data_IF_229822842839
#
_entry.id   IF_229822842839
#
_cell.length_a   1.000
_cell.length_b   1.000
_cell.length_c   1.000
_cell.angle_alpha   90.00
_cell.angle_beta   90.00
_cell.angle_gamma   90.00
#
_symmetry.space_group_name_H-M   'P 1'
#
loop_
_entity.id
_entity.type
_entity.pdbx_description
1 polymer ?
#
# COMPACT_ATOMS: atom_id res chain seq x y z
N UNK A 1 6.98 16.76 -18.08
CA UNK A 1 8.03 16.89 -16.41
C UNK A 1 9.04 15.83 -16.47
N UNK A 2 10.32 16.00 -15.99
CA UNK A 2 11.35 15.03 -16.18
C UNK A 2 11.57 14.60 -14.89
N UNK A 3 12.56 13.77 -14.79
CA UNK A 3 12.76 13.57 -13.53
C UNK A 3 13.65 14.32 -13.02
N UNK A 4 14.89 14.42 -11.58
CA UNK A 4 15.68 14.95 -11.53
C UNK A 4 16.82 14.10 -10.95
N UNK A 5 17.97 14.76 -11.05
CA UNK A 5 19.44 13.95 -10.75
C UNK A 5 19.44 12.77 -9.69
N UNK A 6 18.33 13.22 -8.27
CA UNK A 6 18.44 12.63 -7.05
C UNK A 6 17.41 11.32 -7.47
N UNK A 7 15.84 11.75 -7.85
CA UNK A 7 14.94 10.75 -8.47
C UNK A 7 15.78 9.92 -9.32
N UNK A 8 16.68 10.05 -10.09
CA UNK A 8 17.35 9.34 -11.32
C UNK A 8 18.04 8.54 -10.73
N UNK A 9 18.73 8.85 -9.62
CA UNK A 9 19.97 7.58 -8.92
C UNK A 9 19.49 7.20 -7.97
N UNK A 10 17.73 7.43 -7.09
CA UNK A 10 17.17 6.40 -6.64
C UNK A 10 16.86 5.20 -7.43
N UNK A 11 15.82 5.61 -8.60
CA UNK A 11 15.16 4.67 -9.37
C UNK A 11 16.35 3.93 -9.97
N UNK A 12 17.39 4.09 -10.45
CA UNK A 12 18.48 3.36 -10.56
C UNK A 12 18.94 2.60 -9.25
N UNK A 13 19.29 2.79 -8.26
CA UNK A 13 19.64 2.05 -7.57
C UNK A 13 18.18 0.90 -6.86
N UNK A 14 17.39 1.74 -6.85
CA UNK A 14 16.13 0.91 -6.43
C UNK A 14 16.10 -0.67 -7.89
N UNK A 15 16.36 -0.41 -9.26
CA UNK A 15 16.48 -1.00 -9.98
C UNK A 15 17.59 -2.04 -9.83
N UNK A 16 18.75 -1.61 -9.74
CA UNK A 16 19.66 -2.66 -9.03
C UNK A 16 19.55 -3.31 -8.03
N UNK A 17 18.59 -3.16 -6.64
CA UNK A 17 18.51 -3.55 -5.75
C UNK A 17 17.76 -4.85 -6.11
N UNK A 18 16.67 -4.74 -6.49
CA UNK A 18 15.96 -5.89 -6.78
C UNK A 18 16.26 -6.79 -7.65
N UNK A 19 16.89 -6.22 -8.54
CA UNK A 19 17.68 -7.34 -9.61
C UNK A 19 18.83 -7.79 -9.27
N UNK A 20 19.55 -7.39 -7.58
CA UNK A 20 20.77 -7.86 -7.44
C UNK A 20 22.11 -7.73 -8.07
N UNK A 21 21.80 -6.79 -8.55
CA UNK A 21 22.88 -5.55 -9.19
C UNK A 21 24.03 -4.66 -8.43
N UNK A 22 24.82 -4.22 -8.95
CA UNK A 22 25.54 -3.10 -8.50
C UNK A 22 24.76 -1.85 -8.44
N UNK A 23 24.58 -1.03 -8.35
CA UNK A 23 24.38 0.01 -9.08
C UNK A 23 25.41 1.31 -9.57
N UNK A 24 25.62 2.04 -10.48
CA UNK A 24 25.97 3.22 -11.28
C UNK A 24 25.33 4.18 -11.02
N UNK A 25 25.86 5.02 -9.95
CA UNK A 25 25.43 6.12 -9.76
C UNK A 25 26.15 7.68 -10.70
N UNK A 26 25.41 8.37 -10.56
CA UNK A 26 26.59 9.39 -10.82
C UNK A 26 25.90 10.60 -9.89
N UNK A 27 27.41 11.35 -9.31
CA UNK A 27 27.09 12.65 -7.90
C UNK A 27 26.29 12.17 -7.12
N UNK A 28 26.11 11.38 -6.27
CA UNK A 28 25.03 10.78 -5.63
C UNK A 28 25.28 11.24 -4.42
N UNK A 29 24.06 11.99 -3.84
CA UNK A 29 24.12 12.30 -2.40
C UNK A 29 23.42 11.07 -1.84
N UNK A 30 24.18 10.20 -1.22
CA UNK A 30 24.27 8.99 -0.29
C UNK A 30 22.73 9.41 0.41
N UNK A 31 23.16 10.19 2.04
CA UNK A 31 22.77 10.63 2.81
C UNK A 31 21.13 10.70 2.33
N UNK A 32 20.77 12.00 1.19
CA UNK A 32 19.45 11.85 0.47
C UNK A 32 19.00 10.78 0.07
N UNK A 33 20.21 9.69 -0.71
CA UNK A 33 19.57 8.33 -1.56
C UNK A 33 18.98 7.45 0.18
N UNK A 34 19.24 7.28 0.83
CA UNK A 34 19.16 6.68 2.08
C UNK A 34 18.07 6.86 3.04
N UNK A 35 17.90 8.19 2.76
CA UNK A 35 16.48 9.04 3.46
C UNK A 35 15.53 8.65 2.56
N UNK A 36 15.08 8.96 1.29
CA UNK A 36 14.21 8.41 0.29
C UNK A 36 14.03 7.03 0.41
N UNK A 37 14.92 6.25 0.31
CA UNK A 37 14.97 4.85 0.29
C UNK A 37 14.05 4.23 1.59
N UNK A 38 14.73 4.77 2.96
CA UNK A 38 13.98 4.54 4.23
C UNK A 38 12.13 4.90 4.29
N UNK A 39 12.08 6.07 3.47
CA UNK A 39 10.45 6.42 3.46
C UNK A 39 9.86 5.45 2.45
N UNK A 40 10.35 4.36 1.63
CA UNK A 40 10.33 4.17 0.66
C UNK A 40 9.99 2.53 1.06
N UNK A 41 10.49 2.17 2.31
CA UNK A 41 11.00 0.76 2.87
C UNK A 41 11.67 -0.22 1.98
N UNK A 42 12.49 0.28 1.05
CA UNK A 42 13.37 0.01 0.34
C UNK A 42 14.89 0.33 0.51
N UNK A 43 14.75 0.82 2.31
CA UNK A 43 16.76 0.60 2.29
C UNK A 43 17.57 -0.37 2.25
N UNK A 44 17.05 -1.71 2.39
CA UNK A 44 18.01 -2.81 2.27
C UNK A 44 18.26 -3.25 0.46
N UNK A 45 17.57 -3.30 -0.30
CA UNK A 45 17.68 -3.08 -1.55
C UNK A 45 18.51 -2.19 -2.34
N UNK A 46 17.98 -1.03 -2.12
CA UNK A 46 19.73 0.40 -2.27
C UNK A 46 20.58 0.11 -2.06
N UNK A 47 20.98 -0.27 -0.15
CA UNK A 47 22.10 -0.30 0.26
C UNK A 47 22.76 -1.62 -0.26
N UNK A 48 22.04 -2.68 -0.32
CA UNK A 48 22.88 -3.78 -1.33
C UNK A 48 23.73 -3.52 -2.73
N UNK A 49 22.68 -2.62 -3.58
CA UNK A 49 22.76 -2.14 -4.62
C UNK A 49 24.23 -0.79 -4.98
N UNK A 50 23.95 -0.17 -3.17
CA UNK A 50 25.50 0.61 -3.81
C UNK A 50 26.73 0.30 -2.59
N UNK A 51 26.67 -0.77 -2.07
CA UNK A 51 27.30 -0.84 -1.27
C UNK A 51 28.99 -1.00 -1.10
N UNK A 52 29.29 -1.49 -2.33
CA UNK A 52 30.37 -1.73 -3.18
C UNK A 52 31.15 -0.48 -3.94
N UNK A 53 30.13 0.79 -4.01
CA UNK A 53 30.64 2.26 -4.46
C UNK A 53 31.83 2.72 -3.79
N UNK A 54 32.92 3.15 -4.92
CA UNK A 54 34.14 3.71 -3.82
C UNK A 54 33.35 4.61 -2.93
N UNK A 55 32.98 5.87 -3.49
CA UNK A 55 32.61 6.97 -2.99
C UNK A 55 31.57 6.92 -1.51
N UNK A 56 30.67 6.19 -1.24
CA UNK A 56 30.35 5.35 -0.22
C UNK A 56 31.18 4.69 0.80
N UNK A 57 32.10 3.67 0.34
CA UNK A 57 32.72 3.51 1.36
C UNK A 57 33.79 3.90 1.86
N UNK A 58 34.12 5.71 1.12
CA UNK A 58 35.20 6.77 1.89
C UNK A 58 34.42 7.21 2.97
N UNK A 59 33.25 7.22 3.04
CA UNK A 59 32.50 7.60 3.75
C UNK A 59 32.19 6.67 4.64
N UNK A 60 32.95 6.33 5.64
CA UNK A 60 32.97 5.19 6.63
C UNK A 60 32.26 5.29 7.86
N UNK A 61 31.36 6.56 8.09
CA UNK A 61 30.48 6.92 9.34
C UNK A 61 28.96 6.54 8.48
N UNK A 62 28.91 7.21 7.41
CA UNK A 62 27.49 6.87 6.55
C UNK A 62 27.32 5.19 6.50
N UNK A 63 28.17 5.03 6.20
CA UNK A 63 28.50 3.25 5.62
C UNK A 63 28.36 2.46 6.98
N UNK A 64 28.93 2.69 8.10
CA UNK A 64 28.40 1.87 9.06
C UNK A 64 27.14 1.98 9.81
N UNK A 65 26.41 3.80 10.13
CA UNK A 65 25.11 3.79 10.44
C UNK A 65 23.84 2.68 9.24
N UNK A 66 24.48 2.95 8.08
CA UNK A 66 23.43 2.37 7.06
C UNK A 66 23.42 0.92 7.11
N UNK A 67 24.65 0.62 7.15
CA UNK A 67 25.04 -1.04 7.48
C UNK A 67 24.32 -1.68 8.36
N UNK A 68 24.21 -0.98 9.74
CA UNK A 68 23.73 -1.99 11.11
C UNK A 68 22.47 -1.21 10.77
N UNK A 69 21.80 -0.08 10.42
CA UNK A 69 20.24 0.20 10.38
C UNK A 69 19.16 -1.21 9.09
N UNK A 70 19.78 -1.09 8.17
CA UNK A 70 19.85 -2.64 7.04
C UNK A 70 19.89 -3.95 7.78
N UNK A 71 21.12 -4.10 8.92
CA UNK A 71 21.12 -5.43 9.69
C UNK A 71 19.67 -5.16 10.45
N UNK A 72 19.25 -4.59 10.67
CA UNK A 72 18.17 -4.15 12.19
C UNK A 72 17.23 -4.62 11.80
N UNK A 73 16.22 -3.95 10.31
CA UNK A 73 15.76 -4.06 9.27
C UNK A 73 15.25 -5.59 8.70
N UNK A 74 16.25 -5.91 8.37
CA UNK A 74 16.59 -7.22 7.59
C UNK A 74 16.36 -8.25 9.26
N UNK A 75 16.90 -8.01 9.90
CA UNK A 75 16.66 -9.30 10.90
C UNK A 75 15.58 -9.21 11.70
N UNK A 76 14.57 -7.74 11.77
CA UNK A 76 13.42 -8.26 12.21
C UNK A 76 12.29 -8.46 11.38
N UNK A 77 12.60 -8.36 9.87
CA UNK A 77 11.62 -8.79 9.04
C UNK A 77 11.73 -10.35 9.31
N UNK A 78 12.86 -10.85 9.51
CA UNK A 78 13.19 -12.19 9.31
C UNK A 78 12.71 -13.17 10.25
N UNK A 79 13.20 -12.39 11.63
CA UNK A 79 11.89 -12.71 12.75
C UNK A 79 11.13 -12.75 12.72
N UNK A 80 9.83 -11.66 11.92
CA UNK A 80 8.23 -11.77 11.76
C UNK A 80 8.20 -12.81 11.02
N UNK A 81 8.81 -12.86 9.84
CA UNK A 81 8.45 -14.18 8.99
C UNK A 81 8.38 -15.27 9.64
N UNK A 82 10.07 -15.61 10.44
CA UNK A 82 9.32 -16.99 11.23
C UNK A 82 8.28 -16.83 11.75
N UNK A 83 7.79 -16.13 12.89
CA UNK A 83 6.85 -15.99 13.66
C UNK A 83 5.38 -15.69 12.66
N UNK A 84 5.60 -15.50 11.80
CA UNK A 84 3.95 -15.64 11.15
C UNK A 84 4.02 -16.97 10.39
N UNK A 85 5.22 -17.67 10.17
CA UNK A 85 5.08 -18.93 9.58
C UNK A 85 4.60 -20.06 10.48
N UNK A 86 5.07 -19.81 11.81
CA UNK A 86 5.12 -20.85 12.83
C UNK A 86 3.33 -20.74 13.04
N UNK A 87 2.60 -19.54 13.39
CA UNK A 87 1.65 -19.00 13.28
C UNK A 87 0.49 -20.20 12.24
N UNK A 88 0.66 -20.04 11.01
CA UNK A 88 0.61 -20.10 10.37
C UNK A 88 0.33 -21.59 9.64
N UNK A 89 1.20 -22.34 10.30
CA UNK A 89 1.07 -23.60 10.19
C UNK A 89 0.28 -24.30 11.66
N UNK A 90 -0.44 -23.33 12.64
CA UNK A 90 -1.42 -23.68 13.56
C UNK A 90 -2.67 -23.84 12.63
N UNK A 91 -2.55 -22.76 11.93
CA UNK A 91 -4.03 -22.83 11.03
C UNK A 91 -4.16 -23.61 10.13
N UNK A 92 -2.98 -24.36 9.55
CA UNK A 92 -3.25 -26.03 8.75
C UNK A 92 -3.32 -26.98 9.60
N UNK A 93 -3.05 -27.07 10.80
CA UNK A 93 -2.91 -28.18 11.72
C UNK A 93 -4.49 -27.98 11.98
N UNK A 94 -5.40 -27.67 12.21
CA UNK A 94 -6.93 -27.40 12.43
C UNK A 94 -7.55 -27.07 10.79
N UNK A 95 -6.88 -27.32 9.79
CA UNK A 95 -7.81 -27.50 8.61
C UNK A 95 -8.07 -26.39 8.11
N UNK A 96 -7.75 -24.84 8.99
CA UNK A 96 -8.11 -23.69 8.41
C UNK A 96 -7.00 -23.52 7.50
N UNK A 97 -7.44 -22.33 6.00
CA UNK A 97 -6.92 -22.36 5.07
C UNK A 97 -6.78 -20.72 4.27
N UNK A 98 -6.70 -19.82 5.73
CA UNK A 98 -6.05 -18.55 4.82
C UNK A 98 -5.65 -17.70 3.87
N UNK A 99 -6.19 -17.21 3.04
CA UNK A 99 -5.45 -16.60 2.38
C UNK A 99 -4.25 -15.78 2.36
N UNK A 100 -3.10 -16.22 2.37
CA UNK A 100 -1.92 -14.74 2.49
C UNK A 100 -1.88 -14.22 1.19
N UNK A 101 -1.98 -12.55 1.24
CA UNK A 101 -1.86 -11.59 0.36
C UNK A 101 -1.13 -10.79 0.64
N UNK A 102 -0.30 -10.10 -0.57
CA UNK A 102 0.69 -9.03 -0.63
C UNK A 102 1.88 -9.23 -0.27
N UNK A 103 2.39 -9.02 0.96
CA UNK A 103 3.47 -9.08 1.75
C UNK A 103 4.41 -10.41 1.92
N UNK A 104 4.46 -11.78 1.97
CA UNK A 104 4.47 -12.60 1.98
C UNK A 104 4.90 -13.26 0.35
N UNK A 105 3.86 -13.26 -0.64
CA UNK A 105 3.66 -13.77 -1.45
C UNK A 105 4.71 -13.00 -2.48
N UNK A 106 4.49 -11.53 -2.45
CA UNK A 106 5.42 -11.12 -3.38
C UNK A 106 6.68 -11.14 -2.52
N UNK A 107 7.09 -11.28 -1.76
CA UNK A 107 8.93 -11.42 -0.93
C UNK A 107 9.06 -12.14 -1.55
N UNK A 108 9.09 -13.35 -2.03
CA UNK A 108 9.75 -14.51 -2.74
C UNK A 108 9.59 -14.31 -4.27
N UNK A 109 9.48 -13.25 -5.04
CA UNK A 109 9.71 -12.82 -6.69
C UNK A 109 11.31 -12.05 -6.18
N UNK A 110 11.77 -11.66 -4.99
CA UNK A 110 12.86 -10.84 -4.99
C UNK A 110 13.98 -11.75 -4.56
N UNK A 111 14.98 -11.26 -5.38
CA UNK A 111 16.45 -11.83 -4.85
C UNK A 111 16.95 -12.24 -3.30
N UNK A 112 16.89 -11.41 -2.56
CA UNK A 112 16.46 -11.55 -1.08
C UNK A 112 15.05 -11.35 -0.45
N UNK A 113 14.57 -12.13 -0.55
CA UNK A 113 12.99 -12.34 0.23
C UNK A 113 13.35 -11.31 1.28
N UNK A 114 13.79 -11.15 2.53
CA UNK A 114 13.46 -10.58 3.78
C UNK A 114 14.32 -9.02 3.45
N UNK A 115 14.95 -8.42 2.22
CA UNK A 115 14.63 -7.30 2.17
C UNK A 115 13.58 -6.69 1.65
N UNK A 116 12.85 -7.36 1.11
CA UNK A 116 10.85 -6.62 1.20
C UNK A 116 10.55 -6.87 2.46
N UNK A 117 10.69 -5.70 3.24
CA UNK A 117 10.50 -4.80 4.28
C UNK A 117 8.61 -5.06 4.26
N UNK A 118 8.33 -6.09 5.33
CA UNK A 118 6.46 -5.62 5.71
C UNK A 118 6.44 -4.96 7.17
N UNK A 119 5.31 -4.14 7.20
CA UNK A 119 4.81 -3.76 8.42
C UNK A 119 3.79 -5.02 9.64
N UNK A 120 2.90 -5.83 8.47
CA UNK A 120 2.04 -6.42 8.86
C UNK A 120 2.41 -7.84 7.17
N UNK A 121 1.44 -8.80 7.74
CA UNK A 121 1.19 -10.23 7.10
C UNK A 121 -0.65 -9.90 7.23
N UNK A 122 -1.03 -9.58 6.02
CA UNK A 122 -2.16 -10.15 5.93
C UNK A 122 -2.97 -11.37 5.39
N UNK A 123 -4.34 -11.29 6.05
CA UNK A 123 -4.71 -13.02 5.42
C UNK A 123 -6.07 -12.42 5.31
N UNK A 124 -6.44 -13.23 4.68
CA UNK A 124 -7.98 -13.05 4.21
C UNK A 124 -8.89 -14.42 4.21
N UNK A 125 -9.68 -14.28 5.19
CA UNK A 125 -10.63 -15.56 6.00
C UNK A 125 -12.11 -15.70 5.37
N UNK A 126 -12.31 -17.08 5.15
CA UNK A 126 -13.87 -16.91 4.79
C UNK A 126 -14.73 -16.55 6.29
N UNK A 127 -16.37 -16.35 6.09
CA UNK A 127 -17.06 -15.80 6.98
C UNK A 127 -16.51 -16.60 8.16
N UNK A 128 -17.12 -18.01 7.76
CA UNK A 128 -16.72 -19.03 9.20
C UNK A 128 -15.69 -19.85 9.34
N UNK A 129 -14.27 -19.11 9.03
CA UNK A 129 -13.19 -19.41 8.86
C UNK A 129 -12.93 -18.12 10.67
N UNK A 130 -13.27 -17.34 10.33
CA UNK A 130 -12.98 -16.10 11.10
C UNK A 130 -13.07 -16.12 12.79
N UNK A 131 -13.89 -16.83 13.24
CA UNK A 131 -13.99 -17.12 14.69
C UNK A 131 -12.64 -18.42 14.84
N UNK A 132 -12.65 -19.10 14.19
CA UNK A 132 -11.61 -20.66 14.43
C UNK A 132 -10.44 -19.71 14.33
N UNK A 133 -9.81 -18.88 13.15
CA UNK A 133 -8.51 -18.20 12.85
C UNK A 133 -8.66 -17.55 14.10
N UNK A 134 -9.10 -16.45 14.79
CA UNK A 134 -9.28 -15.63 16.02
C UNK A 134 -8.45 -16.27 17.13
N UNK A 135 -9.07 -17.46 17.58
CA UNK A 135 -9.30 -18.17 18.21
C UNK A 135 -8.08 -19.15 18.79
N UNK A 136 -7.37 -19.07 17.18
CA UNK A 136 -6.09 -19.73 17.17
C UNK A 136 -5.05 -18.58 17.32
N UNK A 137 -4.90 -17.25 17.07
CA UNK A 137 -4.06 -16.26 16.92
C UNK A 137 -3.95 -16.13 18.81
N UNK A 138 -5.34 -15.97 19.57
CA UNK A 138 -5.33 -15.88 20.90
C UNK A 138 -4.70 -16.91 21.80
N UNK A 139 -5.31 -18.15 21.07
CA UNK A 139 -4.11 -19.47 21.95
C UNK A 139 -2.90 -19.36 21.37
N UNK A 140 -2.18 -18.35 20.83
CA UNK A 140 -0.90 -18.36 20.60
C UNK A 140 -0.04 -17.21 20.80
N UNK A 141 -0.64 -16.85 21.92
CA UNK A 141 0.14 -14.99 22.48
C UNK A 141 -0.29 -14.00 21.62
N UNK A 142 -1.61 -13.80 20.66
CA UNK A 142 -1.93 -12.64 20.46
C UNK A 142 -2.85 -11.99 20.60
N UNK A 143 -3.33 -10.63 20.67
CA UNK A 143 -4.21 -9.56 21.09
C UNK A 143 -4.67 -8.83 20.35
N UNK A 144 -6.23 -8.87 19.78
CA UNK A 144 -6.97 -8.02 18.90
C UNK A 144 -6.95 -7.02 19.38
N UNK A 145 -7.01 -5.92 18.34
CA UNK A 145 -7.34 -4.77 18.45
C UNK A 145 -9.14 -3.78 18.42
N UNK A 146 -9.17 -4.75 18.69
CA UNK A 146 -11.01 -4.76 19.01
C UNK A 146 -11.51 -5.87 20.15
N UNK A 147 -12.33 -5.29 21.17
CA UNK A 147 -13.05 -6.53 22.07
C UNK A 147 -13.75 -7.27 21.18
N UNK A 148 -14.17 -8.33 21.89
CA UNK A 148 -15.05 -9.54 21.15
C UNK A 148 -16.02 -9.29 20.92
N UNK A 149 -16.95 -8.62 21.57
CA UNK A 149 -18.32 -7.99 21.01
C UNK A 149 -18.23 -7.09 19.57
N UNK A 150 -16.77 -6.88 19.07
CA UNK A 150 -16.89 -6.31 17.84
C UNK A 150 -16.74 -6.55 16.61
N UNK A 151 -15.59 -7.98 16.93
CA UNK A 151 -14.93 -8.70 15.90
C UNK A 151 -16.17 -8.85 14.46
N UNK A 152 -17.11 -9.08 14.96
CA UNK A 152 -17.60 -9.68 13.83
C UNK A 152 -18.73 -8.46 12.77
N UNK A 153 -18.14 -7.25 13.67
CA UNK A 153 -18.79 -6.15 13.09
C UNK A 153 -17.96 -5.13 12.01
N UNK A 154 -16.56 -5.92 12.05
CA UNK A 154 -15.19 -5.19 11.22
C UNK A 154 -14.67 -6.48 10.10
N UNK A 155 -14.15 -5.41 9.03
CA UNK A 155 -14.14 -5.94 7.75
C UNK A 155 -12.78 -6.42 8.59
N UNK A 156 -11.74 -6.01 9.08
CA UNK A 156 -10.40 -5.94 9.48
C UNK A 156 -10.14 -6.41 10.95
N UNK A 157 -9.11 -7.13 11.47
CA UNK A 157 -9.07 -7.39 13.03
C UNK A 157 -7.41 -7.10 12.34
N UNK A 158 -6.62 -6.52 13.98
CA UNK A 158 -5.07 -6.40 13.84
C UNK A 158 -5.05 -7.26 15.03
N UNK A 159 -4.28 -8.22 14.71
CA UNK A 159 -3.60 -8.16 16.28
C UNK A 159 -2.00 -8.60 15.90
N UNK A 160 -1.65 -8.35 17.68
CA UNK A 160 -0.15 -7.92 17.83
C UNK A 160 0.06 -9.12 18.92
N UNK A 161 1.45 -9.72 18.19
CA UNK A 161 1.80 -10.67 19.10
C UNK A 161 2.49 -10.59 20.19
N UNK A 162 2.45 -10.84 21.28
CA UNK A 162 2.65 -10.35 22.78
C UNK A 162 4.09 -11.18 23.12
N UNK A 163 5.39 -10.38 23.34
CA UNK A 163 6.73 -10.30 23.37
C UNK A 163 6.77 -10.70 22.29
N UNK A 164 6.63 -10.58 21.00
CA UNK A 164 6.81 -11.23 19.48
C UNK A 164 7.31 -9.62 18.68
N UNK A 165 7.41 -10.24 17.51
CA UNK A 165 7.64 -9.07 16.16
C UNK A 165 6.21 -9.37 15.18
N UNK A 166 5.49 -10.36 15.34
CA UNK A 166 4.90 -10.71 14.37
C UNK A 166 3.58 -9.48 14.73
N UNK A 167 2.44 -9.20 13.79
CA UNK A 167 1.62 -8.25 13.31
C UNK A 167 0.95 -8.49 12.03
N UNK A 168 -0.68 -9.24 12.49
CA UNK A 168 -1.13 -9.96 11.33
C UNK A 168 -2.41 -9.16 11.18
N UNK A 169 -2.72 -8.86 10.07
CA UNK A 169 -4.25 -8.14 9.68
C UNK A 169 -5.08 -9.04 8.88
N UNK A 170 -5.75 -9.36 9.76
CA UNK A 170 -7.06 -10.62 9.54
C UNK A 170 -8.53 -9.78 8.93
N UNK A 171 -8.77 -9.86 7.46
CA UNK A 171 -9.98 -9.73 6.76
C UNK A 171 -10.63 -10.79 6.57
N UNK A 172 -12.12 -9.74 6.78
CA UNK A 172 -13.08 -10.72 6.11
C UNK A 172 -13.73 -10.01 4.70
N UNK A 173 -12.93 -8.77 4.84
CA UNK A 173 -13.06 -8.05 3.82
C UNK A 173 -11.95 -7.61 3.15
N UNK A 174 -11.73 -7.93 1.59
CA UNK A 174 -10.39 -7.15 1.24
C UNK A 174 -10.28 -5.24 1.48
N UNK A 175 -11.21 -4.76 1.16
CA UNK A 175 -11.64 -3.51 1.10
C UNK A 175 -12.42 -3.25 2.39
N UNK A 176 -11.98 -2.57 2.77
CA UNK A 176 -12.81 -1.54 4.44
C UNK A 176 -14.48 -0.96 3.19
N UNK A 177 -15.45 -1.83 3.83
CA UNK A 177 -17.32 -1.08 2.82
C UNK A 177 -17.32 0.14 3.52
N UNK A 178 -16.87 0.90 4.69
CA UNK A 178 -17.01 2.08 5.43
C UNK A 178 -16.62 2.85 4.32
N UNK A 179 -15.12 2.94 4.03
CA UNK A 179 -14.78 3.89 2.89
C UNK A 179 -14.77 3.36 1.34
N UNK A 180 -16.24 4.05 1.25
CA UNK A 180 -16.58 4.36 -0.07
C UNK A 180 -15.85 4.51 -0.93
N UNK A 181 -15.83 3.87 -1.47
CA UNK A 181 -14.98 4.38 -3.01
C UNK A 181 -16.42 3.83 -4.17
N UNK A 182 -17.18 3.63 -3.69
CA UNK A 182 -18.79 3.64 -4.50
C UNK A 182 -18.44 2.57 -5.23
N UNK A 183 -17.75 1.39 -5.51
CA UNK A 183 -17.44 0.50 -6.09
C UNK A 183 -17.54 -0.60 -4.80
N UNK A 184 -17.88 -1.35 -5.33
CA UNK A 184 -17.72 -2.58 -4.14
C UNK A 184 -16.81 -3.54 -4.66
N UNK A 185 -15.11 -3.39 -4.42
CA UNK A 185 -13.74 -4.12 -4.42
C UNK A 185 -14.25 -5.17 -3.96
N UNK A 186 -14.68 -5.29 -3.06
CA UNK A 186 -14.70 -7.22 -2.60
C UNK A 186 -15.31 -7.94 -3.40
N UNK A 187 -16.49 -7.56 -4.44
CA UNK A 187 -17.42 -8.27 -5.28
C UNK A 187 -16.49 -9.22 -6.33
N UNK A 188 -15.31 -8.72 -6.66
CA UNK A 188 -13.90 -9.40 -7.29
C UNK A 188 -13.53 -10.51 -6.92
N UNK A 189 -13.54 -10.79 -5.32
CA UNK A 189 -13.38 -11.69 -4.78
C UNK A 189 -14.00 -12.26 -4.02
N UNK A 190 -15.45 -12.42 -4.08
CA UNK A 190 -16.18 -13.26 -3.82
C UNK A 190 -16.09 -14.90 -3.75
N UNK A 191 -15.42 -15.24 -4.21
CA UNK A 191 -15.33 -16.80 -5.35
C UNK A 191 -13.64 -17.04 -4.93
N UNK A 192 -12.32 -16.09 -4.49
CA UNK A 192 -11.12 -16.46 -3.99
C UNK A 192 -11.13 -17.94 -3.12
N UNK A 193 -11.92 -17.89 -2.12
CA UNK A 193 -11.63 -19.27 -1.64
C UNK A 193 -12.42 -20.12 -2.12
N UNK A 194 -12.61 -20.46 -2.89
CA UNK A 194 -13.05 -21.63 -4.05
C UNK A 194 -11.95 -21.83 -5.17
N UNK A 195 -10.63 -21.05 -5.29
CA UNK A 195 -9.63 -20.85 -6.07
C UNK A 195 -8.80 -20.77 -5.61
N UNK A 196 -8.02 -21.66 -4.69
CA UNK A 196 -7.18 -21.49 -3.86
C UNK A 196 -5.56 -21.99 -4.12
N UNK A 197 -4.53 -21.32 -4.57
CA UNK A 197 -3.46 -21.68 -5.01
C UNK A 197 -2.55 -21.98 -3.80
N UNK A 198 -1.84 -23.10 -3.56
CA UNK A 198 -0.67 -23.50 -2.69
C UNK A 198 0.44 -22.91 -3.15
N UNK A 199 1.25 -22.16 -2.05
CA UNK A 199 2.58 -22.36 -2.48
C UNK A 199 3.64 -21.67 -1.09
N UNK A 200 4.37 -22.88 -1.18
CA UNK A 200 5.96 -22.76 -0.24
C UNK A 200 4.56 -22.80 0.98
N UNK A 201 4.39 -23.44 0.91
CA UNK A 201 3.18 -23.72 2.07
C UNK A 201 2.22 -22.83 2.81
N UNK A 202 2.10 -21.99 1.92
CA UNK A 202 0.55 -20.69 2.12
C UNK A 202 -0.17 -21.23 1.08
N UNK A 203 -1.45 -21.13 1.41
CA UNK A 203 -2.34 -21.10 0.44
C UNK A 203 -2.50 -19.43 0.18
N UNK A 204 -3.06 -19.27 -0.63
CA UNK A 204 -3.13 -18.11 -1.59
C UNK A 204 -4.11 -17.79 -2.89
N UNK A 205 -4.53 -16.81 -3.30
CA UNK A 205 -4.97 -16.63 -4.46
C UNK A 205 -4.58 -16.90 -5.77
N UNK A 206 -5.40 -17.39 -6.69
CA UNK A 206 -4.73 -17.68 -8.08
C UNK A 206 -3.86 -16.33 -8.56
N UNK A 207 -3.17 -16.26 -9.69
CA UNK A 207 -1.84 -15.30 -10.31
C UNK A 207 -2.84 -14.51 -10.89
N UNK A 208 -4.17 -14.61 -11.79
CA UNK A 208 -4.97 -13.07 -11.52
C UNK A 208 -5.45 -12.77 -10.87
N UNK A 209 -6.02 -13.32 -9.54
CA UNK A 209 -7.02 -12.37 -8.93
C UNK A 209 -6.27 -11.28 -7.78
N UNK A 210 -4.84 -12.24 -7.47
CA UNK A 210 -3.36 -11.58 -7.09
C UNK A 210 -3.46 -10.22 -7.20
N UNK A 211 -3.02 -10.63 -9.17
CA UNK A 211 -3.16 -9.36 -9.75
C UNK A 211 -3.72 -8.63 -9.33
N UNK A 212 -4.85 -8.28 -9.45
CA UNK A 212 -5.72 -7.60 -9.35
C UNK A 212 -6.05 -7.23 -8.20
N UNK A 213 -5.70 -7.76 -7.20
CA UNK A 213 -5.80 -7.30 -5.85
C UNK A 213 -4.23 -6.32 -5.47
N UNK A 214 -3.61 -6.83 -6.11
CA UNK A 214 -2.02 -5.76 -6.26
C UNK A 214 -2.31 -4.40 -6.46
N UNK A 215 -3.23 -4.39 -7.59
CA UNK A 215 -3.84 -3.21 -8.36
C UNK A 215 -4.70 -2.47 -7.80
N UNK A 216 -5.57 -2.87 -7.44
CA UNK A 216 -6.58 -2.50 -6.66
C UNK A 216 -6.79 -1.60 -5.28
N UNK A 217 -5.63 -2.71 -4.86
CA UNK A 217 -4.93 -2.53 -3.04
C UNK A 217 -4.15 -1.04 -3.43
N UNK A 218 -3.15 -0.80 -4.52
CA UNK A 218 -2.10 0.11 -4.58
C UNK A 218 -3.35 1.37 -4.91
N UNK A 219 -4.11 1.16 -5.87
CA UNK A 219 -5.27 2.31 -6.71
C UNK A 219 -6.24 2.83 -4.84
N UNK A 220 -6.50 2.01 -3.95
CA UNK A 220 -7.33 2.33 -2.98
C UNK A 220 -6.13 3.34 -2.29
N UNK A 221 -4.98 2.99 -2.20
CA UNK A 221 -4.45 3.82 -1.13
C UNK A 221 -3.67 5.36 -2.03
N UNK A 222 -3.31 4.88 -3.58
CA UNK A 222 -3.14 6.01 -4.16
C UNK A 222 -4.40 6.78 -3.83
N UNK A 223 -5.56 6.87 -4.34
CA UNK A 223 -6.76 7.90 -3.76
C UNK A 223 -6.98 7.97 -2.44
N UNK A 224 -6.55 7.43 -1.87
CA UNK A 224 -6.69 7.78 -0.04
C UNK A 224 -5.30 9.42 0.04
N UNK A 225 -4.14 8.38 -0.18
CA UNK A 225 -3.09 9.15 0.77
C UNK A 225 -2.02 9.09 -0.26
N UNK A 226 -1.76 8.08 -0.95
CA UNK A 226 -0.29 7.72 -1.88
C UNK A 226 0.18 6.32 -1.47
N UNK A 227 1.06 6.17 -2.62
CA UNK A 227 1.69 4.98 -3.02
C UNK A 227 3.20 5.26 -3.12
N UNK A 228 3.87 4.20 -2.89
CA UNK A 228 5.33 3.73 -2.82
C UNK A 228 5.76 3.17 -4.07
N UNK A 229 6.93 3.05 -4.47
CA UNK A 229 7.76 2.44 -5.50
C UNK A 229 7.94 0.81 -5.22
N UNK A 230 7.70 0.86 -3.64
CA UNK A 230 7.96 -0.86 -3.36
C UNK A 230 6.30 -1.65 -4.13
N UNK A 231 5.56 -0.65 -4.20
CA UNK A 231 4.38 -1.39 -4.63
C UNK A 231 4.01 -1.64 -6.36
N UNK A 232 4.78 -0.79 -6.98
CA UNK A 232 5.41 -1.13 -8.41
C UNK A 232 6.19 -1.85 -8.81
N UNK A 233 7.25 -2.34 -7.72
CA UNK A 233 8.07 -3.40 -7.97
C UNK A 233 7.60 -4.52 -7.23
N UNK A 234 6.47 -4.81 -6.95
CA UNK A 234 5.69 -5.59 -6.58
C UNK A 234 5.04 -6.40 -7.33
N UNK A 235 4.12 -5.13 -8.29
CA UNK A 235 2.71 -5.81 -9.78
C UNK A 235 4.00 -5.98 -10.75
N UNK A 236 5.35 -5.39 -10.75
CA UNK A 236 5.76 -5.91 -11.77
C UNK A 236 6.48 -6.87 -11.88
N UNK A 237 6.78 -7.50 -10.49
CA UNK A 237 7.58 -8.35 -10.91
C UNK A 237 6.81 -10.25 -10.52
N UNK A 238 5.38 -9.42 -10.16
CA UNK A 238 4.00 -10.60 -10.09
C UNK A 238 4.22 -10.37 -11.44
N UNK A 239 3.97 -9.11 -12.54
CA UNK A 239 3.56 -9.48 -14.00
C UNK A 239 4.45 -10.39 -14.91
N UNK A 240 5.87 -9.95 -14.18
CA UNK A 240 7.02 -10.80 -14.68
C UNK A 240 6.84 -12.53 -14.59
N UNK A 241 6.50 -13.09 -13.45
CA UNK A 241 7.09 -14.40 -13.39
C UNK A 241 5.10 -14.93 -13.54
N UNK A 242 3.76 -14.22 -13.72
CA UNK A 242 2.94 -14.95 -14.11
C UNK A 242 2.25 -14.31 -14.99
N UNK A 243 2.68 -13.77 -16.02
CA UNK A 243 2.61 -13.06 -17.53
C UNK A 243 1.37 -14.22 -18.35
N UNK A 244 1.82 -15.50 -18.19
CA UNK A 244 0.71 -16.80 -18.47
C UNK A 244 -0.36 -17.28 -18.00
N UNK A 245 -0.27 -16.28 -16.66
CA UNK A 245 -1.29 -17.47 -15.91
C UNK A 245 -2.23 -16.05 -15.06
N UNK A 246 -2.14 -14.90 -15.72
CA UNK A 246 -2.96 -13.48 -16.01
C UNK A 246 -4.23 -13.30 -17.19
N UNK A 247 -4.93 -13.54 -17.15
CA UNK A 247 -6.03 -13.53 -17.60
C UNK A 247 -6.25 -11.39 -18.31
N UNK A 248 -5.25 -10.95 -19.09
CA UNK A 248 -4.57 -9.71 -19.44
C UNK A 248 -6.52 -9.02 -19.92
N UNK A 249 -6.73 -9.47 -20.75
CA UNK A 249 -8.17 -9.30 -21.26
C UNK A 249 -9.30 -8.23 -20.25
N UNK A 250 -9.80 -9.58 -19.48
CA UNK A 250 -10.49 -9.69 -18.11
C UNK A 250 -10.07 -8.75 -17.32
N UNK A 251 -8.43 -8.94 -16.94
CA UNK A 251 -7.92 -7.60 -15.68
C UNK A 251 -8.25 -6.61 -15.83
N UNK A 252 -8.16 -6.26 -17.84
CA UNK A 252 -8.07 -4.44 -18.14
C UNK A 252 -9.55 -4.28 -18.15
N UNK A 253 -10.73 -5.72 -18.14
CA UNK A 253 -12.13 -4.97 -18.01
C UNK A 253 -12.27 -4.96 -16.51
N UNK A 254 -11.83 -5.75 -15.68
CA UNK A 254 -12.12 -5.60 -14.20
C UNK A 254 -11.65 -4.26 -13.84
N UNK A 255 -10.55 -3.94 -14.33
CA UNK A 255 -9.61 -2.40 -13.74
C UNK A 255 -10.32 -1.03 -14.12
N UNK A 256 -11.53 -1.42 -15.62
CA UNK A 256 -12.31 -0.18 -16.60
C UNK A 256 -13.60 -0.13 -15.52
N UNK A 257 -13.98 -1.02 -14.85
CA UNK A 257 -15.40 -0.97 -14.02
C UNK A 257 -15.21 -0.05 -12.85
N UNK A 258 -13.97 0.08 -12.85
CA UNK A 258 -13.45 0.89 -11.10
C UNK A 258 -12.48 1.98 -11.32
N UNK A 259 -12.30 2.15 -13.00
CA UNK A 259 -11.67 3.29 -13.63
C UNK A 259 -10.22 3.16 -12.55
N UNK A 260 -9.83 1.59 -12.50
CA UNK A 260 -8.32 1.65 -12.08
C UNK A 260 -7.34 0.92 -13.76
N UNK A 261 -7.64 1.12 -14.83
CA UNK A 261 -7.24 0.57 -15.62
C UNK A 261 -6.14 1.90 -16.72
N UNK A 262 -5.98 2.92 -16.90
CA UNK A 262 -4.89 4.07 -17.02
C UNK A 262 -3.92 3.78 -15.92
N UNK A 263 -4.33 3.53 -14.24
CA UNK A 263 -3.69 4.16 -13.52
C UNK A 263 -2.37 2.51 -13.03
N UNK A 264 -3.34 1.51 -13.44
CA UNK A 264 -2.46 0.32 -13.80
C UNK A 264 -1.44 0.25 -14.90
N UNK A 265 -2.06 0.59 -15.85
CA UNK A 265 -0.89 0.80 -17.48
C UNK A 265 -0.29 2.10 -17.12
N UNK A 266 0.21 2.95 -16.04
CA UNK A 266 1.01 3.79 -15.71
C UNK A 266 2.16 2.66 -14.99
N UNK A 267 1.76 2.06 -13.91
CA UNK A 267 2.46 1.19 -13.62
C UNK A 267 3.31 0.04 -13.78
N UNK A 268 2.16 -0.84 -14.88
CA UNK A 268 3.43 -1.65 -15.79
C UNK A 268 4.42 -0.96 -16.65
N UNK A 269 4.15 0.60 -17.32
CA UNK A 269 4.67 1.06 -17.66
C UNK A 269 6.16 1.78 -16.70
N UNK A 270 5.59 1.87 -15.79
CA UNK A 270 6.94 2.58 -14.63
C UNK A 270 7.97 1.36 -14.44
N UNK A 271 7.46 -0.06 -14.59
CA UNK A 271 7.96 -1.46 -14.21
C UNK A 271 9.03 -1.58 -15.49
N UNK A 272 8.47 -1.79 -16.50
CA UNK A 272 9.36 -2.14 -17.65
C UNK A 272 10.14 -0.96 -17.90
N UNK A 273 10.26 0.60 -17.87
CA UNK A 273 10.53 1.89 -18.13
C UNK A 273 11.58 1.84 -17.39
N UNK A 274 11.49 2.19 -16.34
CA UNK A 274 12.36 2.40 -14.67
C UNK A 274 12.69 1.70 -13.93
N UNK A 275 12.40 0.68 -13.61
CA UNK A 275 12.37 -0.12 -12.80
C UNK A 275 12.85 -1.60 -13.78
N UNK A 276 13.14 -1.89 -14.57
CA UNK A 276 13.45 -2.94 -15.54
C UNK A 276 13.43 -4.31 -15.46
N UNK A 277 11.59 -4.07 -14.83
CA UNK A 277 10.99 -5.69 -14.97
C UNK A 277 10.88 -5.65 -16.25
N UNK A 278 11.35 -6.68 -17.12
CA UNK A 278 10.73 -7.12 -18.25
C UNK A 278 9.70 -7.71 -18.13
N UNK A 279 8.38 -7.48 -18.82
CA UNK A 279 7.88 -8.36 -19.39
C UNK A 279 6.70 -8.23 -20.33
N UNK A 280 5.93 -9.28 -21.13
CA UNK A 280 5.04 -8.95 -22.51
C UNK A 280 4.00 -8.42 -22.47
N UNK A 281 3.39 -7.19 -22.29
CA UNK A 281 2.20 -6.84 -22.09
C UNK A 281 1.25 -6.98 -23.42
N UNK A 282 0.14 -7.42 -23.01
CA UNK A 282 -0.67 -7.38 -24.23
C UNK A 282 -1.43 -6.36 -25.00
N UNK A 283 -2.11 -5.80 -25.52
CA UNK A 283 -3.54 -5.13 -25.68
C UNK A 283 -4.24 -5.46 -25.50
N UNK A 284 -5.10 -4.66 -25.02
CA UNK A 284 -5.05 -2.92 -24.81
C UNK A 284 -3.92 -2.44 -23.86
N UNK A 285 -3.35 -3.32 -22.85
CA UNK A 285 -2.22 -2.48 -22.21
C UNK A 285 -1.07 -1.88 -23.05
N UNK A 286 -0.72 -2.54 -23.62
CA UNK A 286 0.34 -2.25 -24.67
C UNK A 286 0.10 -0.61 -25.08
N UNK A 287 -1.01 -0.45 -25.84
CA UNK A 287 -1.65 0.70 -26.55
C UNK A 287 -1.16 1.96 -26.01
N UNK A 288 -1.41 2.00 -24.37
CA UNK A 288 -1.71 2.93 -23.56
C UNK A 288 -0.87 4.42 -23.65
N UNK A 289 -1.48 5.29 -24.79
CA UNK A 289 -0.29 6.56 -24.54
C UNK A 289 -0.67 7.14 -23.13
N UNK A 290 0.16 6.91 -22.31
CA UNK A 290 0.03 7.14 -21.06
C UNK A 290 1.52 7.74 -20.33
N UNK A 291 1.92 8.79 -20.08
CA UNK A 291 2.77 9.38 -19.02
C UNK A 291 2.42 9.15 -17.83
N UNK A 292 3.45 7.77 -17.81
CA UNK A 292 4.07 7.10 -16.49
C UNK A 292 4.95 7.94 -15.63
N UNK A 293 5.36 9.12 -15.81
CA UNK A 293 6.25 10.10 -14.99
C UNK A 293 5.47 11.00 -13.71
N UNK A 294 3.94 11.66 -14.24
CA UNK A 294 3.63 12.23 -12.78
C UNK A 294 3.44 11.29 -11.81
N UNK A 295 3.12 10.31 -11.83
CA UNK A 295 2.71 9.26 -11.16
C UNK A 295 4.06 8.86 -10.67
N UNK A 296 4.72 8.49 -11.23
CA UNK A 296 6.53 8.09 -10.23
C UNK A 296 7.13 9.17 -9.28
N UNK A 297 6.87 10.83 -10.23
CA UNK A 297 7.24 11.67 -9.15
C UNK A 297 6.41 11.55 -8.31
N UNK A 298 5.09 11.68 -7.72
CA UNK A 298 4.44 11.77 -6.58
C UNK A 298 4.68 10.40 -6.06
N UNK A 299 4.86 9.14 -6.28
CA UNK A 299 5.17 8.32 -5.68
C UNK A 299 7.05 8.21 -4.82
N UNK A 300 7.38 9.15 -5.31
CA UNK A 300 9.29 8.84 -4.79
C UNK A 300 9.25 10.55 -4.02
N UNK A 301 8.29 11.38 -4.26
CA UNK A 301 8.14 12.31 -3.04
C UNK A 301 7.18 11.50 -1.81
N UNK A 302 6.13 10.82 -2.45
CA UNK A 302 5.43 10.87 -0.65
C UNK A 302 5.62 9.83 -0.15
N UNK A 303 6.24 9.03 -0.34
CA UNK A 303 7.26 8.06 0.89
C UNK A 303 5.81 7.01 0.63
N UNK A 304 6.06 5.53 0.79
CA UNK A 304 5.14 4.77 1.03
C UNK A 304 3.75 4.97 1.58
N UNK A 305 2.94 4.71 1.49
CA UNK A 305 1.44 4.99 1.52
C UNK A 305 1.12 6.63 1.90
N UNK A 306 2.03 7.46 1.87
CA UNK A 306 2.06 9.10 1.77
C UNK A 306 2.65 9.58 3.72
N UNK A 307 3.12 8.39 4.15
CA UNK A 307 3.03 8.31 5.53
C UNK A 307 4.31 9.67 6.01
N UNK A 308 4.81 10.00 5.06
CA UNK A 308 5.87 11.16 5.59
C UNK A 308 4.97 12.20 5.10
N UNK A 309 4.36 12.69 5.36
CA UNK A 309 3.42 13.94 4.89
C UNK A 309 1.97 14.05 5.99
N UNK A 310 2.12 14.88 6.91
CA UNK A 310 0.77 15.20 7.38
C UNK A 310 -0.55 16.01 6.24
N UNK A 311 0.23 16.34 5.92
CA UNK A 311 -0.74 17.48 4.97
C UNK A 311 -1.29 16.75 3.70
N UNK A 312 -0.41 15.14 3.07
CA UNK A 312 -1.27 14.23 2.58
C UNK A 312 -2.14 13.72 3.41
N UNK A 313 -2.36 13.14 4.33
CA UNK A 313 -2.94 12.93 5.25
C UNK A 313 -4.09 13.55 5.04
N UNK A 314 -4.16 14.84 4.98
CA UNK A 314 -5.31 16.33 5.38
C UNK A 314 -5.89 16.14 4.03
N UNK A 315 -5.28 16.34 3.08
CA UNK A 315 -6.06 16.37 1.81
C UNK A 315 -6.68 14.86 1.43
N UNK A 316 -6.08 13.20 2.05
CA UNK A 316 -7.12 12.52 1.67
C UNK A 316 -8.79 12.96 1.66
N UNK A 317 -8.85 13.30 2.72
CA UNK A 317 -10.90 13.96 2.03
C UNK A 317 -11.12 14.52 1.74
N UNK A 318 -10.23 15.62 0.81
CA UNK A 318 -10.77 16.43 -0.51
C UNK A 318 -10.55 15.62 -1.59
N UNK A 319 -9.35 14.62 -1.44
CA UNK A 319 -9.23 14.11 -2.92
C UNK A 319 -10.32 13.03 -2.86
N UNK A 320 -11.12 11.88 -1.87
CA UNK A 320 -11.70 11.25 -1.93
C UNK A 320 -13.18 11.35 -2.33
N UNK A 321 -13.97 13.12 -1.69
CA UNK A 321 -14.70 13.56 -2.08
C UNK A 321 -14.38 14.25 -3.30
N UNK A 322 -13.58 14.46 -4.30
CA UNK A 322 -13.46 14.67 -5.42
C UNK A 322 -13.63 13.24 -6.61
N UNK A 323 -12.83 12.25 -5.88
CA UNK A 323 -13.23 11.00 -6.92
C UNK A 323 -15.06 10.95 -6.64
N UNK A 324 -15.78 10.85 -5.27
CA UNK A 324 -16.88 10.76 -5.31
C UNK A 324 -18.02 11.47 -6.02
N UNK A 325 -17.63 12.86 -6.30
CA UNK A 325 -18.57 13.78 -6.62
C UNK A 325 -18.30 13.36 -8.44
N UNK A 326 -17.18 12.98 -9.23
CA UNK A 326 -16.95 12.86 -10.33
C UNK A 326 -17.32 11.17 -10.91
N UNK A 327 -17.29 10.36 -10.16
CA UNK A 327 -18.24 9.14 -9.87
C UNK A 327 -20.10 9.51 -10.67
N UNK A 328 -20.65 10.72 -8.99
CA UNK A 328 -21.82 11.33 -9.08
C UNK A 328 -22.32 11.98 -9.95
N UNK A 329 -22.05 12.46 -10.88
CA UNK A 329 -21.88 13.74 -11.55
C UNK A 329 -22.66 15.30 -10.39
N UNK A 330 -22.29 14.46 -9.32
CA UNK A 330 -22.44 15.69 -8.17
C UNK A 330 -21.32 17.10 -7.67
N UNK A 331 -21.26 18.55 -8.07
CA UNK A 331 -20.54 18.83 -7.90
C UNK A 331 -20.60 19.40 -6.39
N UNK A 332 -19.82 18.28 -4.93
CA UNK A 332 -19.71 18.51 -4.05
C UNK A 332 -18.53 19.50 -3.94
N UNK A 333 -18.95 20.86 -3.40
CA UNK A 333 -17.78 21.55 -3.10
C UNK A 333 -16.89 21.32 -1.83
N UNK A 334 -15.42 21.90 -1.96
CA UNK A 334 -14.56 22.17 -0.62
C UNK A 334 -15.39 21.78 0.47
N UNK A 335 -16.88 22.92 0.70
CA UNK A 335 -17.15 22.62 1.83
C UNK A 335 -18.01 21.16 2.19
N UNK A 336 -17.78 20.13 1.38
CA UNK A 336 -18.17 18.72 1.75
C UNK A 336 -16.99 18.09 2.44
N UNK A 337 -15.54 18.61 2.18
CA UNK A 337 -14.71 17.83 2.94
C UNK A 337 -14.63 18.73 4.13
N UNK A 338 -15.18 20.02 4.77
CA UNK A 338 -14.97 20.42 6.04
C UNK A 338 -16.50 20.10 6.93
N UNK A 339 -17.05 19.43 6.04
CA UNK A 339 -18.67 19.25 6.47
C UNK A 339 -18.86 17.94 6.22
N UNK A 340 -18.34 16.61 6.41
CA UNK A 340 -18.66 15.48 6.25
C UNK A 340 -20.37 15.46 6.36
N UNK A 341 -20.98 14.35 5.12
CA UNK A 341 -22.23 13.80 5.76
C UNK A 341 -21.86 12.82 6.97
N UNK A 342 -23.37 12.72 7.78
CA UNK A 342 -23.31 12.00 9.17
C UNK A 342 -22.96 11.04 9.01
N UNK A 343 -23.74 9.97 7.88
CA UNK A 343 -22.76 8.61 7.52
C UNK A 343 -21.17 8.93 7.65
N UNK A 344 -20.72 9.70 7.21
CA UNK A 344 -19.01 9.59 7.08
C UNK A 344 -18.46 9.57 8.76
N UNK A 345 -19.57 10.66 9.96
CA UNK A 345 -19.20 11.28 10.78
C UNK A 345 -19.63 9.75 12.08
N UNK A 346 -20.30 9.17 11.92
CA UNK A 346 -20.79 8.31 12.87
C UNK A 346 -19.70 7.47 13.04
N UNK A 347 -19.08 6.90 12.48
CA UNK A 347 -18.10 6.05 12.42
C UNK A 347 -17.07 6.26 13.44
N UNK A 348 -16.65 7.94 13.36
CA UNK A 348 -15.34 8.40 14.30
C UNK A 348 -16.35 8.97 15.60
N UNK A 349 -17.53 9.57 15.22
CA UNK A 349 -18.07 10.02 16.80
C UNK A 349 -19.42 9.32 16.60
N UNK A 350 -19.21 8.05 17.47
CA UNK A 350 -20.07 7.42 18.03
C UNK A 350 -21.60 7.75 18.98
N UNK A 351 -21.59 9.15 19.13
CA UNK A 351 -22.90 10.07 19.52
C UNK A 351 -23.16 10.22 18.53
N UNK A 352 -23.08 10.49 17.22
CA UNK A 352 -23.82 10.86 16.37
C UNK A 352 -24.71 10.27 15.59
N UNK A 353 -24.26 8.89 15.43
CA UNK A 353 -24.85 7.27 15.16
C UNK A 353 -26.61 7.63 16.17
N UNK A 354 -26.06 7.77 17.77
CA UNK A 354 -27.61 8.00 18.22
C UNK A 354 -28.54 9.19 18.49
N UNK A 355 -27.66 10.43 17.85
CA UNK A 355 -28.01 11.95 17.85
C UNK A 355 -27.27 12.49 17.11
N UNK A 356 -28.15 12.48 15.82
CA UNK A 356 -28.12 13.27 14.39
C UNK A 356 -28.55 14.38 14.12
N UNK A 357 -28.66 15.80 15.12
CA UNK A 357 -28.51 16.33 15.13
C UNK A 357 -27.13 17.22 16.19
N UNK A 358 -26.67 16.14 17.09
CA UNK A 358 -24.94 16.65 17.39
C UNK A 358 -23.96 16.82 15.96
N UNK A 359 -24.65 16.61 14.72
CA UNK A 359 -23.66 16.47 13.86
C UNK A 359 -22.53 17.69 13.73
N UNK A 360 -23.33 18.94 13.89
CA UNK A 360 -22.34 20.22 14.18
C UNK A 360 -21.13 20.09 15.17
N UNK A 361 -21.93 19.83 16.30
CA UNK A 361 -20.83 19.74 17.44
C UNK A 361 -19.94 18.30 17.06
N UNK A 362 -20.09 17.73 16.29
CA UNK A 362 -19.17 16.64 15.62
C UNK A 362 -18.31 17.71 14.61
N UNK A 363 -18.58 18.23 13.53
CA UNK A 363 -17.88 18.92 12.89
C UNK A 363 -16.62 20.01 13.23
N UNK A 364 -17.02 20.63 14.71
CA UNK A 364 -16.66 21.63 15.22
C UNK A 364 -15.50 20.96 16.16
N UNK A 365 -15.53 19.28 16.54
CA UNK A 365 -14.59 18.81 17.70
C UNK A 365 -13.65 18.26 16.32
N UNK A 366 -13.82 18.20 15.21
CA UNK A 366 -12.79 17.68 13.81
C UNK A 366 -12.13 18.76 13.72
N UNK A 367 -12.61 19.70 13.58
CA UNK A 367 -12.30 21.30 13.10
C UNK A 367 -10.93 21.66 14.28
N UNK A 368 -11.78 21.17 15.75
CA UNK A 368 -10.47 21.62 16.24
C UNK A 368 -9.42 20.75 16.64
N UNK A 369 -9.75 19.97 16.40
CA UNK A 369 -8.30 18.84 16.56
C UNK A 369 -7.82 18.96 15.26
N UNK A 370 -8.38 19.15 13.97
CA UNK A 370 -7.22 19.73 12.69
C UNK A 370 -6.58 20.91 13.33
N UNK A 371 -7.26 21.99 13.77
CA UNK A 371 -5.86 23.18 13.93
C UNK A 371 -5.13 23.04 15.28
N UNK A 372 -5.59 22.09 16.37
CA UNK A 372 -4.39 21.84 17.01
C UNK A 372 -3.57 20.78 17.01
N UNK A 373 -3.61 19.65 15.78
CA UNK A 373 -2.64 19.17 15.12
C UNK A 373 -1.55 19.85 14.16
N UNK A 374 -2.17 21.07 13.73
CA UNK A 374 -1.45 21.56 12.61
C UNK A 374 -0.94 22.86 13.51
N UNK A 375 -1.34 22.96 14.58
CA UNK A 375 -0.30 23.80 15.49
C UNK A 375 0.66 23.36 16.08
N UNK A 376 0.77 22.45 16.79
CA UNK A 376 1.65 21.11 17.07
C UNK A 376 3.15 20.97 15.87
N UNK A 377 2.59 21.04 14.56
CA UNK A 377 3.31 20.56 13.51
C UNK A 377 3.69 22.00 12.89
N UNK A 378 4.68 22.62 13.01
CA UNK A 378 4.92 24.47 12.62
C UNK A 378 5.15 24.24 11.12
N UNK A 379 5.32 23.22 10.25
CA UNK A 379 5.61 23.03 8.80
C UNK A 379 4.05 22.96 7.71
N UNK A 380 2.90 22.80 8.68
CA UNK A 380 1.49 21.84 7.91
C UNK A 380 0.74 23.02 7.69
N UNK A 381 0.88 23.85 7.10
CA UNK A 381 -0.61 24.50 6.36
C UNK A 381 -1.47 23.97 5.97
N UNK A 382 -2.95 24.88 6.24
CA UNK A 382 -4.34 24.52 5.32
C UNK A 382 -3.84 24.45 3.94
N UNK A 383 -3.13 25.43 3.85
CA UNK A 383 -2.77 26.03 2.00
C UNK A 383 -2.23 25.00 1.66
N UNK A 384 -1.07 24.48 2.36
CA UNK A 384 -0.25 23.81 1.60
C UNK A 384 -1.46 22.37 1.04
N UNK A 385 -1.94 21.95 2.45
CA UNK A 385 -2.69 20.87 2.42
C UNK A 385 -3.74 20.91 1.01
N UNK A 386 -4.32 21.94 1.10
CA UNK A 386 -5.27 22.08 -0.05
C UNK A 386 -4.79 22.27 -1.26
N UNK A 387 -3.67 22.87 -1.22
CA UNK A 387 -2.09 22.85 -2.78
C UNK A 387 -2.43 21.55 -3.65
N UNK A 388 -1.61 20.74 -2.00
CA UNK A 388 -1.15 19.44 -2.58
C UNK A 388 -2.74 18.24 -3.12
N UNK A 389 -3.53 18.47 -2.36
CA UNK A 389 -5.01 17.63 -2.77
C UNK A 389 -5.46 18.09 -4.24
N UNK A 390 -5.09 19.62 -4.36
CA UNK A 390 -5.36 19.99 -5.85
C UNK A 390 -4.56 19.49 -6.87
N UNK A 391 -3.13 19.38 -6.25
CA UNK A 391 -2.33 18.59 -7.39
C UNK A 391 -2.48 17.32 -7.44
N UNK A 392 -3.11 16.63 -6.59
CA UNK A 392 -3.27 15.26 -6.59
C UNK A 392 -4.44 15.01 -7.33
N UNK A 393 -5.90 15.95 -7.00
CA UNK A 393 -6.79 15.58 -8.35
C UNK A 393 -6.30 16.18 -9.55
N UNK A 394 -6.11 16.64 -9.89
CA UNK A 394 -5.06 16.90 -11.73
C UNK A 394 -4.38 15.27 -12.26
N UNK A 395 -3.58 15.29 -11.21
CA UNK A 395 -2.34 13.47 -11.14
C UNK A 395 -3.93 12.37 -11.36
N UNK A 396 -5.14 12.20 -10.77
CA UNK A 396 -5.85 11.52 -10.84
C UNK A 396 -7.21 11.58 -12.28
N UNK A 397 -7.00 13.01 -12.25
CA UNK A 397 -7.56 13.29 -14.02
C UNK A 397 -6.84 12.81 -15.02
N UNK A 398 -5.43 12.66 -15.08
CA UNK A 398 -4.43 12.12 -15.92
C UNK A 398 -4.87 10.49 -16.11
N UNK A 399 -5.45 9.60 -15.10
CA UNK A 399 -5.40 8.59 -15.14
C UNK A 399 -6.69 8.14 -15.14
N UNK A 400 -7.91 8.86 -15.62
CA UNK A 400 -9.47 8.46 -15.33
C UNK A 400 -10.02 8.26 -14.18
N UNK A 401 -9.49 8.23 -13.06
CA UNK A 401 -10.23 8.43 -11.77
C UNK A 401 -11.64 8.99 -11.36
N UNK A 402 -11.16 10.45 -12.09
CA UNK A 402 -12.28 11.37 -11.68
C UNK A 402 -12.71 12.14 -12.91
#
# INVERSE_FOLDING_TARGET
>A
MSLNSAEINFIKAVKAGIHGENAMLKDADYSALFETAMQQKLLPFVFEAVRKTSALQQNQALFAAEKQQVINQVLSQTLRSAEFEETYKKFLEEGLRPIVVKGRICSRLYPLRDHRLSADDDIFVSENDFLPCHNILMQNGFTADCPENELLSKDEVSYTKENGTAYIEMHRRLFDSSKDMHDDLNSFFDDAHAHLTSTEGFFTMNPHDNMLYLILHAYKHFVCSGIGIRQFCDIGLWSKNYTADIDWPLLYEQCQKVRAAKFAAAIFKIANEYLGIEFDLPQPWSESDISCVPLLKDSICGGIYGSNDYTRLHSSTITLNAVRSGRDGKRRGILSSVFPPKRYMENKYSYVKRHSWLLPAAWGQRIFRYIRETAENKDDSAAESVKLAKKRIELMKTYDII
#
